data_IF_741551253741
#
_entry.id   IF_741551253741
#
_cell.length_a   1.000
_cell.length_b   1.000
_cell.length_c   1.000
_cell.angle_alpha   90.00
_cell.angle_beta   90.00
_cell.angle_gamma   90.00
#
_symmetry.space_group_name_H-M   'P 1'
#
loop_
_entity.id
_entity.type
_entity.pdbx_description
1 polymer ?
#
# COMPACT_ATOMS: atom_id res chain seq x y z
N UNK A 1 18.36 -28.77 15.39
CA UNK A 1 18.60 -28.20 14.81
C UNK A 1 16.62 -27.48 14.25
N UNK A 2 17.02 -25.70 14.07
CA UNK A 2 15.45 -25.56 13.77
C UNK A 2 14.44 -26.17 13.18
N UNK A 3 13.38 -26.35 13.67
CA UNK A 3 12.03 -26.61 12.34
C UNK A 3 11.25 -25.48 12.10
N UNK A 4 11.46 -25.32 11.42
CA UNK A 4 10.44 -24.00 10.54
C UNK A 4 9.09 -24.28 10.66
N UNK A 5 8.33 -23.71 11.07
CA UNK A 5 6.99 -23.97 11.33
C UNK A 5 5.94 -24.13 10.19
N UNK A 6 5.06 -24.82 10.38
CA UNK A 6 3.86 -25.16 9.54
C UNK A 6 2.77 -24.74 9.64
N UNK A 7 2.66 -23.08 9.57
CA UNK A 7 1.92 -22.31 9.66
C UNK A 7 1.27 -21.21 9.21
N UNK A 8 2.47 -20.65 8.43
CA UNK A 8 2.26 -19.41 8.19
C UNK A 8 1.96 -18.95 6.83
N UNK A 9 1.19 -18.71 6.21
CA UNK A 9 0.60 -18.88 4.44
C UNK A 9 0.99 -17.17 3.53
N UNK A 10 1.91 -18.05 2.90
CA UNK A 10 2.30 -16.97 1.87
C UNK A 10 1.70 -16.19 0.63
N UNK A 11 1.61 -15.05 0.86
CA UNK A 11 0.36 -14.57 -0.29
C UNK A 11 1.41 -14.17 -1.75
N UNK A 12 1.29 -14.82 -2.46
CA UNK A 12 2.03 -14.53 -3.80
C UNK A 12 1.01 -13.36 -4.48
N UNK A 13 1.63 -12.53 -4.84
CA UNK A 13 1.20 -11.36 -5.68
C UNK A 13 2.02 -11.59 -6.84
N UNK A 14 3.35 -11.69 -7.24
CA UNK A 14 4.13 -12.49 -8.42
C UNK A 14 4.86 -13.55 -8.27
N UNK A 15 4.35 -14.79 -8.97
CA UNK A 15 4.84 -16.16 -8.96
C UNK A 15 6.79 -16.17 -9.46
N UNK A 16 6.93 -15.03 -9.98
CA UNK A 16 8.25 -14.41 -10.27
C UNK A 16 9.19 -13.94 -9.23
N UNK A 17 8.43 -13.72 -8.04
CA UNK A 17 8.85 -12.86 -7.52
C UNK A 17 10.07 -12.71 -6.55
N UNK A 18 11.10 -11.57 -6.68
CA UNK A 18 12.45 -11.75 -6.08
C UNK A 18 12.67 -11.12 -4.43
N UNK A 19 11.62 -11.08 -3.98
CA UNK A 19 11.89 -10.26 -2.13
C UNK A 19 10.14 -10.77 -1.54
N UNK A 20 10.75 -11.38 -0.40
CA UNK A 20 9.60 -11.79 0.58
C UNK A 20 9.30 -10.50 1.12
N UNK A 21 8.49 -9.53 1.59
CA UNK A 21 8.10 -8.50 2.69
C UNK A 21 7.66 -9.50 4.04
N UNK A 22 8.00 -9.17 4.76
CA UNK A 22 7.21 -10.20 6.19
C UNK A 22 7.31 -8.67 7.02
N UNK A 23 5.67 -9.00 7.29
CA UNK A 23 4.73 -8.09 7.51
C UNK A 23 4.40 -8.05 8.99
N UNK A 24 4.22 -7.29 10.27
CA UNK A 24 4.20 -7.38 11.65
C UNK A 24 5.26 -8.49 12.67
N UNK A 25 5.22 -7.93 13.78
CA UNK A 25 6.59 -8.06 14.95
C UNK A 25 7.21 -9.27 14.55
N UNK A 26 6.38 -10.64 14.32
CA UNK A 26 7.35 -11.67 14.35
C UNK A 26 7.13 -12.30 12.74
N UNK A 27 7.10 -11.06 11.84
CA UNK A 27 6.81 -11.63 10.23
C UNK A 27 5.28 -12.89 10.08
N UNK A 28 4.37 -12.56 10.40
CA UNK A 28 3.21 -12.86 10.33
C UNK A 28 2.67 -13.66 9.52
N UNK A 29 2.73 -12.11 8.67
CA UNK A 29 2.60 -11.94 6.95
C UNK A 29 3.13 -11.63 6.01
N UNK A 30 3.44 -13.22 4.87
CA UNK A 30 4.33 -13.01 3.94
C UNK A 30 4.69 -12.83 2.76
N UNK A 31 4.64 -11.77 1.84
CA UNK A 31 4.42 -11.55 0.45
C UNK A 31 5.02 -11.63 -0.48
N UNK A 32 5.24 -12.39 -1.32
CA UNK A 32 5.78 -12.52 -2.34
C UNK A 32 5.65 -12.07 -3.39
N UNK A 33 6.75 -11.18 -3.87
CA UNK A 33 6.41 -9.59 -4.60
C UNK A 33 7.72 -9.27 -5.98
N UNK A 34 7.56 -8.63 -6.73
CA UNK A 34 8.54 -8.24 -7.24
C UNK A 34 9.03 -6.52 -7.10
N UNK A 35 10.61 -6.85 -6.77
CA UNK A 35 10.83 -5.65 -6.20
C UNK A 35 11.18 -4.80 -7.93
N UNK A 36 10.54 -5.01 -8.51
CA UNK A 36 10.58 -4.12 -9.88
C UNK A 36 9.38 -2.96 -10.12
N UNK A 37 7.91 -3.95 -9.65
CA UNK A 37 7.34 -3.33 -9.16
C UNK A 37 6.97 -2.09 -8.31
N UNK A 38 7.85 -2.65 -7.37
CA UNK A 38 7.96 -1.67 -5.90
C UNK A 38 8.54 -0.14 -6.08
N UNK A 39 9.96 -0.72 -6.91
CA UNK A 39 10.98 0.05 -7.19
C UNK A 39 10.21 1.31 -8.42
N UNK A 40 9.14 0.88 -9.63
CA UNK A 40 8.49 1.71 -10.05
C UNK A 40 7.67 2.47 -9.45
N UNK A 41 6.52 1.85 -8.45
CA UNK A 41 6.01 2.68 -7.95
C UNK A 41 6.39 3.67 -6.70
N UNK A 42 7.65 3.34 -6.27
CA UNK A 42 8.33 4.33 -5.11
C UNK A 42 9.69 4.37 -5.21
N UNK A 43 9.64 5.58 -4.88
CA UNK A 43 11.65 6.12 -4.28
C UNK A 43 12.42 5.40 -3.91
N UNK A 44 11.26 5.34 -2.09
CA UNK A 44 11.78 4.68 -1.10
C UNK A 44 12.41 3.03 -1.70
N UNK A 45 11.20 2.30 -2.02
CA UNK A 45 11.98 0.93 -3.05
C UNK A 45 12.87 0.82 -3.26
N UNK A 46 12.76 1.80 -4.52
CA UNK A 46 14.02 1.93 -5.28
C UNK A 46 15.50 2.13 -4.39
N UNK A 47 15.29 3.38 -3.30
CA UNK A 47 16.68 3.47 -2.92
C UNK A 47 17.01 1.63 -2.04
N UNK A 48 16.05 0.85 -1.93
CA UNK A 48 15.83 -0.26 -1.03
C UNK A 48 16.47 -0.98 -1.55
N UNK A 49 16.32 -1.16 -2.77
CA UNK A 49 16.82 -2.47 -3.40
C UNK A 49 17.87 -2.26 -4.47
N UNK A 50 18.24 -0.85 -5.44
CA UNK A 50 18.92 -0.22 -6.30
C UNK A 50 19.93 -0.16 -5.77
N UNK A 51 20.20 0.80 -4.56
CA UNK A 51 21.24 1.16 -3.49
C UNK A 51 22.62 -0.04 -3.55
N UNK A 52 23.85 1.27 -3.87
CA UNK A 52 25.19 0.55 -3.87
C UNK A 52 25.53 -0.74 -2.61
N UNK A 53 24.57 -0.82 -1.65
CA UNK A 53 25.00 -2.03 -0.74
C UNK A 53 25.39 -3.34 -1.17
N UNK A 54 25.94 -4.07 -0.56
CA UNK A 54 26.45 -5.12 -1.43
C UNK A 54 24.68 -6.12 -1.05
N UNK A 55 23.94 -6.02 -0.58
CA UNK A 55 22.88 -6.41 -0.10
C UNK A 55 21.85 -6.34 -1.36
N UNK A 56 22.41 -5.52 -2.21
CA UNK A 56 21.27 -4.83 -3.22
C UNK A 56 21.38 -5.70 -4.66
N UNK A 57 22.41 -6.37 -4.21
CA UNK A 57 23.05 -6.97 -5.89
C UNK A 57 22.63 -8.37 -6.01
N UNK A 58 21.93 -8.91 -4.73
CA UNK A 58 21.31 -10.46 -5.07
C UNK A 58 20.01 -10.93 -4.59
N UNK A 59 19.47 -10.30 -6.10
CA UNK A 59 18.26 -10.46 -6.10
C UNK A 59 17.47 -11.51 -7.28
N UNK A 60 16.90 -12.16 -6.39
CA UNK A 60 16.65 -13.37 -7.63
C UNK A 60 15.44 -14.10 -7.17
N UNK A 61 14.83 -14.37 -7.98
CA UNK A 61 13.87 -15.44 -7.87
C UNK A 61 13.71 -16.97 -7.40
N UNK A 62 14.65 -17.51 -7.20
CA UNK A 62 15.42 -18.67 -7.16
C UNK A 62 15.82 -18.45 -5.68
N UNK A 63 16.26 -17.49 -5.33
CA UNK A 63 16.22 -17.53 -3.87
C UNK A 63 15.35 -16.03 -3.34
N UNK A 64 14.51 -15.53 -3.29
CA UNK A 64 13.53 -14.45 -2.79
C UNK A 64 14.71 -13.66 -1.28
N UNK A 65 14.94 -12.35 -1.38
CA UNK A 65 15.15 -11.61 -0.42
C UNK A 65 14.08 -11.30 0.72
N UNK A 66 14.39 -12.01 1.63
CA UNK A 66 13.52 -11.29 2.90
C UNK A 66 13.96 -10.25 3.34
N UNK A 67 12.76 -9.20 3.78
CA UNK A 67 12.72 -8.03 3.79
C UNK A 67 11.84 -7.73 5.06
N UNK A 68 12.22 -7.70 6.33
CA UNK A 68 11.29 -7.25 7.72
C UNK A 68 10.91 -5.90 7.58
N UNK A 69 9.34 -5.64 7.39
CA UNK A 69 8.75 -4.54 7.26
C UNK A 69 7.94 -4.86 8.86
N UNK A 70 8.51 -4.59 10.23
CA UNK A 70 7.31 -4.97 11.38
C UNK A 70 6.76 -3.94 12.11
N UNK A 71 6.73 -2.83 11.27
CA UNK A 71 5.81 -1.63 11.68
C UNK A 71 4.88 -1.41 10.49
N UNK A 72 4.77 -1.74 9.41
CA UNK A 72 3.74 -2.05 8.46
C UNK A 72 2.80 -2.62 8.91
N UNK A 73 1.16 -2.01 8.42
CA UNK A 73 0.53 -2.46 8.37
C UNK A 73 0.08 -3.49 7.10
N UNK A 74 -0.94 -4.36 7.77
CA UNK A 74 -0.64 -5.83 6.92
C UNK A 74 -1.77 -5.48 5.85
N UNK A 75 -3.02 -5.22 5.91
CA UNK A 75 -4.24 -4.98 5.49
C UNK A 75 -3.46 -3.56 3.76
N UNK A 76 -3.12 -2.87 4.62
CA UNK A 76 -3.01 -1.87 3.99
C UNK A 76 -1.92 -2.06 3.09
N UNK A 77 -0.52 -2.81 2.94
CA UNK A 77 0.84 -2.89 2.64
C UNK A 77 0.28 -4.27 1.55
N UNK A 78 -0.44 -5.09 1.95
CA UNK A 78 -0.92 -5.95 0.35
C UNK A 78 -2.29 -5.29 -0.02
N UNK A 79 -2.85 -4.68 0.28
CA UNK A 79 -3.70 -3.50 -0.74
C UNK A 79 -2.44 -2.71 -1.53
N UNK A 80 -2.34 -1.96 -1.46
CA UNK A 80 -0.52 -1.18 -2.10
C UNK A 80 -0.16 -2.56 -2.86
N UNK A 81 0.52 -3.51 -2.60
CA UNK A 81 1.09 -4.68 -3.72
C UNK A 81 0.23 -5.25 -4.57
N UNK A 82 -0.98 -5.21 -4.29
CA UNK A 82 -2.06 -6.07 -5.11
C UNK A 82 -2.06 -4.98 -6.31
N UNK A 83 -2.11 -3.51 -6.05
CA UNK A 83 -2.46 -2.36 -7.33
C UNK A 83 -1.34 -2.06 -7.95
N UNK A 84 0.03 -2.24 -7.32
CA UNK A 84 0.91 -2.31 -7.74
C UNK A 84 1.46 -3.53 -8.86
N UNK A 85 0.84 -4.35 -8.35
CA UNK A 85 1.34 -6.18 -9.04
C UNK A 85 0.12 -6.09 -9.99
N UNK A 86 -0.88 -5.16 -10.00
CA UNK A 86 -1.62 -5.70 -11.58
C UNK A 86 -3.41 -6.68 -10.85
N UNK A 87 -3.14 -6.65 -10.02
CA UNK A 87 -4.20 -7.72 -8.52
C UNK A 87 -5.40 -7.10 -9.09
N UNK A 88 -5.82 -6.27 -10.00
CA UNK A 88 -7.09 -5.59 -9.66
C UNK A 88 -8.40 -6.52 -9.26
N UNK A 89 -8.59 -7.65 -9.83
CA UNK A 89 -9.72 -8.42 -9.47
C UNK A 89 -9.64 -8.62 -7.82
N UNK A 90 -8.67 -8.44 -6.94
CA UNK A 90 -8.52 -7.90 -5.52
C UNK A 90 -8.59 -7.05 -5.04
N UNK A 91 -8.85 -5.94 -5.26
CA UNK A 91 -8.60 -4.46 -5.08
C UNK A 91 -10.19 -4.24 -4.96
N UNK A 92 -10.44 -3.94 -3.56
CA UNK A 92 -12.20 -3.42 -3.57
C UNK A 92 -12.89 -2.67 -4.12
N UNK A 93 -13.75 -2.04 -4.34
CA UNK A 93 -14.19 -1.06 -5.59
C UNK A 93 -14.77 -0.41 -4.30
N UNK A 94 -15.13 -0.86 -3.06
CA UNK A 94 -15.51 0.45 -2.03
C UNK A 94 -14.71 -0.23 -0.78
N UNK A 95 -13.66 1.14 -0.77
CA UNK A 95 -12.65 0.95 0.72
C UNK A 95 -13.89 1.57 1.81
N UNK A 96 -12.95 1.00 3.14
CA UNK A 96 -13.09 1.11 4.04
C UNK A 96 -12.38 3.02 4.53
N UNK A 97 -12.85 3.65 5.15
CA UNK A 97 -12.42 4.77 5.58
C UNK A 97 -10.86 4.91 6.50
N UNK A 98 -10.59 3.77 7.50
CA UNK A 98 -9.90 3.71 8.16
C UNK A 98 -8.59 3.21 7.22
N UNK A 99 -8.80 2.20 6.29
CA UNK A 99 -8.03 1.61 5.49
C UNK A 99 -7.43 2.52 4.57
N UNK A 100 -8.09 2.92 3.95
CA UNK A 100 -7.97 4.31 3.00
C UNK A 100 -7.09 5.53 3.25
N UNK A 101 -7.30 5.57 4.85
CA UNK A 101 -6.08 6.48 5.78
C UNK A 101 -4.99 5.76 5.93
N UNK A 102 -5.05 4.79 5.77
CA UNK A 102 -3.42 4.39 6.50
C UNK A 102 -3.18 4.05 5.18
N UNK A 103 -3.81 3.86 4.25
CA UNK A 103 -3.47 3.20 2.58
C UNK A 103 -2.13 5.11 2.34
N UNK A 104 -2.78 6.05 2.81
CA UNK A 104 -2.64 7.51 2.64
C UNK A 104 -1.41 7.19 3.41
N UNK A 105 -0.89 7.62 4.81
CA UNK A 105 -0.26 6.69 5.51
C UNK A 105 1.14 5.84 4.96
N UNK A 106 0.76 5.00 4.62
CA UNK A 106 1.61 4.12 3.65
C UNK A 106 2.38 4.92 2.47
N UNK A 107 1.81 5.69 1.82
CA UNK A 107 1.78 6.24 0.62
C UNK A 107 2.73 7.57 0.78
N UNK A 108 2.58 7.98 1.93
CA UNK A 108 3.69 8.96 2.76
C UNK A 108 5.04 8.52 2.37
N UNK A 109 4.98 7.33 3.35
CA UNK A 109 6.38 6.58 3.69
C UNK A 109 6.94 6.18 3.11
N UNK A 110 6.21 5.48 1.62
CA UNK A 110 7.23 4.95 0.84
C UNK A 110 7.15 6.15 0.04
N UNK A 111 6.71 7.31 -0.70
CA UNK A 111 6.38 8.57 -1.45
C UNK A 111 5.98 7.66 -3.38
N UNK A 112 5.02 7.09 -2.27
CA UNK A 112 4.06 6.22 -3.31
C UNK A 112 2.74 6.81 -4.17
N UNK A 113 2.31 7.80 -3.44
CA UNK A 113 0.91 8.52 -4.01
C UNK A 113 0.32 8.07 -5.38
N UNK A 114 1.13 8.53 -6.46
CA UNK A 114 0.55 8.49 -7.61
C UNK A 114 0.27 7.18 -8.03
N UNK A 115 1.02 6.11 -7.35
CA UNK A 115 0.84 4.57 -7.69
C UNK A 115 -0.53 4.16 -7.54
N UNK A 116 -1.34 4.64 -6.23
CA UNK A 116 -2.75 4.51 -5.69
C UNK A 116 -3.71 5.48 -6.39
N UNK A 117 -3.10 6.11 -7.30
CA UNK A 117 -4.57 7.75 -7.49
C UNK A 117 -5.36 7.75 -8.40
N UNK A 118 -5.26 6.56 -9.05
CA UNK A 118 -7.10 6.41 -10.09
C UNK A 118 -7.89 5.21 -8.81
N UNK A 119 -7.45 4.67 -8.25
CA UNK A 119 -8.17 3.81 -7.33
C UNK A 119 -8.51 4.74 -5.77
N UNK A 120 -7.45 5.93 -5.21
CA UNK A 120 -8.14 6.79 -4.80
C UNK A 120 -9.26 8.03 -5.39
N UNK A 121 -9.23 8.38 -6.17
CA UNK A 121 -10.13 9.22 -7.45
C UNK A 121 -11.48 8.49 -7.14
N UNK A 122 -11.76 7.29 -7.57
CA UNK A 122 -12.90 6.00 -7.61
C UNK A 122 -13.38 6.01 -6.55
N UNK A 123 -12.68 5.66 -5.12
CA UNK A 123 -13.61 5.91 -4.03
C UNK A 123 -13.22 6.90 -3.10
N UNK A 124 -12.79 8.03 -2.85
CA UNK A 124 -13.60 9.29 -2.98
C UNK A 124 -14.78 9.72 -3.93
N UNK A 125 -15.20 9.09 -4.92
CA UNK A 125 -16.22 9.42 -5.53
C UNK A 125 -17.40 8.50 -4.76
N UNK A 126 -16.84 7.10 -4.27
CA UNK A 126 -18.13 6.46 -3.68
C UNK A 126 -17.89 6.90 -2.40
N UNK A 127 -17.44 7.60 -1.63
CA UNK A 127 -17.77 7.91 -0.32
C UNK A 127 -18.33 9.19 -0.29
N UNK A 128 -17.83 10.11 -1.42
CA UNK A 128 -18.45 11.38 -1.55
C UNK A 128 -20.23 11.64 -0.79
N UNK A 129 -21.02 11.04 -1.17
CA UNK A 129 -22.48 10.66 -0.67
C UNK A 129 -22.61 10.83 1.18
N UNK A 130 -21.11 10.04 2.10
CA UNK A 130 -21.35 9.99 2.97
C UNK A 130 -20.66 10.97 3.78
N UNK A 131 -20.42 12.09 3.24
CA UNK A 131 -19.88 13.06 3.45
C UNK A 131 -20.79 13.52 4.95
N UNK A 132 -20.64 14.40 6.03
CA UNK A 132 -21.29 14.79 7.05
C UNK A 132 -21.77 13.46 8.53
N UNK A 133 -21.47 11.99 7.58
CA UNK A 133 -21.05 11.31 8.48
C UNK A 133 -19.92 11.20 9.36
N UNK A 134 -20.05 11.10 10.96
CA UNK A 134 -18.64 10.75 12.11
C UNK A 134 -17.67 10.29 11.29
N UNK A 135 -16.37 10.73 11.48
CA UNK A 135 -15.32 10.44 11.18
C UNK A 135 -14.83 11.25 9.23
N UNK A 136 -15.64 11.09 8.41
CA UNK A 136 -15.67 11.59 6.79
C UNK A 136 -14.83 12.43 6.89
N UNK A 137 -13.99 13.23 7.73
CA UNK A 137 -13.18 14.88 8.06
C UNK A 137 -11.52 14.02 7.32
N UNK A 138 -11.90 12.58 7.79
CA UNK A 138 -10.29 11.84 7.49
C UNK A 138 -10.83 12.11 5.57
N UNK A 139 -11.24 12.11 4.92
CA UNK A 139 -11.43 12.64 3.29
C UNK A 139 -10.48 13.55 3.20
N UNK A 140 -10.34 14.98 4.19
CA UNK A 140 -9.51 15.99 4.13
C UNK A 140 -8.14 15.58 3.63
N UNK A 141 -8.05 14.02 5.28
CA UNK A 141 -6.28 13.96 5.25
C UNK A 141 -6.04 13.19 4.13
N UNK A 142 -7.14 11.90 3.51
CA UNK A 142 -6.88 11.41 2.16
C UNK A 142 -6.07 11.86 0.88
N UNK A 143 -7.36 13.15 1.08
CA UNK A 143 -7.36 13.69 -0.77
C UNK A 143 -6.05 14.31 -0.58
N UNK A 144 -5.72 15.38 0.61
CA UNK A 144 -4.14 16.16 1.06
C UNK A 144 -3.37 15.22 0.20
N UNK A 145 -3.05 14.26 1.57
CA UNK A 145 -1.88 13.40 1.82
C UNK A 145 -1.65 12.57 -0.21
N UNK A 146 -2.92 12.40 -0.86
CA UNK A 146 -2.48 11.66 -2.29
C UNK A 146 -2.29 12.69 -3.36
N UNK A 147 -1.89 13.90 -2.82
CA UNK A 147 -2.17 15.22 -3.82
C UNK A 147 -3.80 14.96 -4.91
N UNK A 148 -4.79 14.55 -4.08
CA UNK A 148 -6.21 14.84 -5.17
C UNK A 148 -6.41 16.64 -5.48
N UNK A 149 -5.67 17.12 -5.76
CA UNK A 149 -6.53 18.85 -6.00
C UNK A 149 -8.45 18.88 -6.18
N UNK A 150 -8.33 18.29 -7.00
CA UNK A 150 -9.61 18.24 -7.94
C UNK A 150 -11.18 17.41 -6.43
N UNK A 151 -10.73 16.56 -5.73
CA UNK A 151 -11.21 15.80 -4.54
C UNK A 151 -11.34 16.83 -3.37
N UNK A 152 -9.92 16.91 -3.30
CA UNK A 152 -9.62 17.89 -2.00
C UNK A 152 -10.56 18.76 -1.74
N UNK A 153 -10.67 19.88 -3.03
CA UNK A 153 -11.61 20.86 -3.12
C UNK A 153 -13.37 20.47 -2.93
N UNK A 154 -13.51 19.31 -3.71
CA UNK A 154 -15.04 19.29 -3.52
C UNK A 154 -15.27 18.58 -1.81
N UNK A 155 -14.89 17.50 -1.84
CA UNK A 155 -14.83 17.64 0.09
C UNK A 155 -15.17 18.60 0.52
N UNK A 156 -14.12 19.75 0.85
CA UNK A 156 -13.76 21.05 1.63
C UNK A 156 -15.29 21.66 1.09
N UNK A 157 -15.74 21.63 -0.06
CA UNK A 157 -16.96 22.32 -0.18
C UNK A 157 -18.26 21.47 0.42
N UNK A 158 -18.64 20.20 0.74
CA UNK A 158 -19.28 19.88 1.05
C UNK A 158 -19.34 20.13 2.56
N UNK A 159 -18.31 19.69 3.28
CA UNK A 159 -18.11 19.78 4.92
C UNK A 159 -18.48 21.05 5.17
N UNK A 160 -17.90 22.19 4.39
CA UNK A 160 -18.52 23.68 4.49
C UNK A 160 -20.09 23.75 4.51
N UNK A 161 -21.06 23.23 3.44
CA UNK A 161 -22.33 23.71 2.98
C UNK A 161 -22.80 22.73 4.29
N UNK A 162 -22.54 21.90 4.38
CA UNK A 162 -23.67 20.61 5.68
C UNK A 162 -23.84 21.11 7.31
N UNK A 163 -22.99 22.32 7.33
CA UNK A 163 -22.79 23.68 8.79
C UNK A 163 -24.23 24.48 8.11
#
# INVERSE_FOLDING_TARGET
MATTDPGLGMLILDSRGDVILKLGAEGECRLLVSSNALTLASPVFRAMFTGGFAESQDLSSASPREVPLPDDNEATTILFCRIIHHNHAKVPAVVDLELFAQLTVLCDKYQCAAAVRPWAMHWVTVLLPRIGEVGFEKLLLVTHGLDLPAQFTKVTELLVKDR
#
